data_IF_720663740656
#
_entry.id   IF_720663740656
#
_cell.length_a   1.000
_cell.length_b   1.000
_cell.length_c   1.000
_cell.angle_alpha   90.00
_cell.angle_beta   90.00
_cell.angle_gamma   90.00
#
_symmetry.space_group_name_H-M   'P 1'
#
loop_
_entity.id
_entity.type
_entity.pdbx_description
1 polymer ?
#
# COMPACT_ATOMS: atom_id res chain seq x y z
N UNK A 1 9.93 -4.27 12.76
CA UNK A 1 10.17 -4.94 14.55
C UNK A 1 10.15 -3.87 15.74
N UNK A 2 11.62 -2.46 15.00
CA UNK A 2 11.78 -1.83 16.36
C UNK A 2 10.46 -0.56 16.76
N UNK A 3 9.89 -0.39 15.79
CA UNK A 3 8.61 0.62 16.78
C UNK A 3 7.50 -0.17 16.45
N UNK A 4 7.43 -1.40 16.57
CA UNK A 4 6.23 -2.85 17.22
C UNK A 4 6.84 -2.49 19.06
N UNK A 5 7.92 -2.73 18.86
CA UNK A 5 9.08 -3.45 20.01
C UNK A 5 8.68 -1.81 20.94
N UNK A 6 8.57 -0.43 20.20
CA UNK A 6 8.80 0.77 21.00
C UNK A 6 7.12 1.20 22.29
N UNK A 7 6.60 0.63 21.00
CA UNK A 7 5.27 0.52 20.88
C UNK A 7 4.51 -0.29 22.41
N UNK A 8 5.17 -1.71 21.99
CA UNK A 8 4.65 -2.08 23.23
C UNK A 8 5.28 -1.72 24.82
N UNK A 9 6.57 -1.40 24.77
CA UNK A 9 7.05 -0.92 25.75
C UNK A 9 6.70 0.62 26.47
N UNK A 10 5.93 1.42 26.02
CA UNK A 10 5.28 2.28 25.73
C UNK A 10 4.11 2.71 26.66
N UNK A 11 3.52 1.17 26.39
CA UNK A 11 2.10 0.44 26.56
C UNK A 11 2.52 -0.38 28.08
N UNK A 12 3.52 -0.13 28.65
CA UNK A 12 4.00 -0.77 29.64
C UNK A 12 4.18 -2.96 30.06
N UNK A 13 4.63 -3.18 28.65
CA UNK A 13 5.69 -4.13 28.89
C UNK A 13 7.01 -4.44 28.58
N UNK A 14 7.85 -3.69 29.73
CA UNK A 14 8.86 -3.41 29.72
C UNK A 14 9.76 -5.06 29.31
N UNK A 15 9.28 -6.08 29.33
CA UNK A 15 9.76 -7.21 29.08
C UNK A 15 10.05 -7.77 28.38
N UNK A 16 8.90 -7.34 27.00
CA UNK A 16 9.29 -8.03 26.01
C UNK A 16 10.60 -7.74 25.28
N UNK A 17 11.38 -8.90 24.69
CA UNK A 17 12.11 -8.98 23.83
C UNK A 17 12.11 -8.70 22.37
N UNK A 18 12.89 -8.14 21.34
CA UNK A 18 12.90 -8.40 19.94
C UNK A 18 12.59 -9.48 19.17
N UNK A 19 13.09 -10.80 19.98
CA UNK A 19 13.18 -11.99 19.95
C UNK A 19 11.68 -12.71 19.60
N UNK A 20 11.22 -12.34 21.21
CA UNK A 20 9.61 -12.61 21.43
C UNK A 20 8.98 -11.94 20.49
N UNK A 21 8.90 -10.50 19.87
CA UNK A 21 8.17 -10.14 18.95
C UNK A 21 8.39 -10.45 17.69
N UNK A 22 9.86 -10.83 16.92
CA UNK A 22 10.05 -11.68 15.61
C UNK A 22 8.91 -13.00 15.90
N UNK A 23 9.21 -13.65 16.84
CA UNK A 23 8.22 -15.16 17.05
C UNK A 23 6.82 -15.33 16.59
N UNK A 24 6.57 -14.41 17.63
CA UNK A 24 5.04 -13.41 17.50
C UNK A 24 4.65 -13.27 15.93
N UNK A 25 5.37 -12.26 15.20
CA UNK A 25 5.15 -12.21 14.08
C UNK A 25 5.67 -13.37 12.90
N UNK A 26 6.55 -14.18 13.62
CA UNK A 26 6.29 -15.25 12.41
C UNK A 26 5.24 -16.31 12.74
N UNK A 27 5.34 -16.43 14.04
CA UNK A 27 3.84 -17.06 14.18
C UNK A 27 2.58 -17.05 13.41
N UNK A 28 2.24 -15.27 13.69
CA UNK A 28 1.39 -14.87 12.86
C UNK A 28 0.97 -14.80 11.24
N UNK A 29 2.56 -14.84 10.34
CA UNK A 29 2.54 -15.09 9.13
C UNK A 29 2.55 -16.47 8.96
N UNK A 30 2.65 -17.50 9.77
CA UNK A 30 2.16 -19.20 9.37
C UNK A 30 0.83 -19.05 9.72
N UNK A 31 0.31 -19.14 10.78
CA UNK A 31 -1.41 -19.15 10.69
C UNK A 31 -2.31 -17.97 9.52
N UNK A 32 -1.35 -17.09 8.40
CA UNK A 32 -1.79 -16.49 7.68
C UNK A 32 -3.25 -15.04 8.09
N UNK A 33 -2.54 -14.43 9.51
CA UNK A 33 -3.05 -13.31 9.88
C UNK A 33 -2.42 -12.18 9.17
N UNK A 34 -1.57 -12.11 9.10
CA UNK A 34 -0.44 -10.83 8.57
C UNK A 34 0.69 -11.48 7.20
N UNK A 35 1.07 -10.74 6.81
CA UNK A 35 1.64 -11.11 5.12
C UNK A 35 2.42 -9.89 5.18
N UNK A 36 3.75 -9.69 4.45
CA UNK A 36 4.59 -8.41 4.31
C UNK A 36 4.16 -8.60 2.51
N UNK A 37 4.12 -6.73 2.36
CA UNK A 37 4.53 -6.58 1.04
C UNK A 37 6.03 -6.33 0.66
N UNK A 38 6.42 -6.68 -0.24
CA UNK A 38 7.85 -6.55 -0.67
C UNK A 38 8.10 -5.09 -0.80
N UNK A 39 9.66 -4.53 -0.70
CA UNK A 39 9.47 -3.24 -1.30
C UNK A 39 10.24 -3.48 -3.43
N UNK A 40 9.38 -2.43 -3.54
CA UNK A 40 10.03 -2.41 -5.14
C UNK A 40 11.35 -1.74 -4.97
N UNK A 41 11.90 -2.28 -5.85
CA UNK A 41 13.74 -1.69 -6.09
C UNK A 41 13.92 -1.42 -7.75
N UNK A 42 13.11 -0.25 -8.34
CA UNK A 42 12.84 0.30 -9.92
C UNK A 42 14.27 0.86 -9.91
N UNK A 43 15.13 0.41 -11.35
CA UNK A 43 15.87 1.44 -11.92
C UNK A 43 15.28 2.84 -11.76
N UNK A 44 16.20 3.90 -11.03
CA UNK A 44 16.29 5.13 -10.70
C UNK A 44 16.84 6.13 -12.01
N UNK A 45 16.77 7.43 -12.29
CA UNK A 45 17.51 8.20 -12.89
C UNK A 45 18.64 8.84 -12.05
N UNK A 46 18.36 8.73 -10.85
CA UNK A 46 19.04 9.26 -9.44
C UNK A 46 19.39 8.44 -8.63
N UNK A 47 20.99 8.17 -7.83
CA UNK A 47 21.21 7.86 -6.51
C UNK A 47 19.90 7.77 -5.84
N UNK A 48 18.72 7.44 -5.49
CA UNK A 48 17.55 7.81 -4.40
C UNK A 48 18.17 6.81 -3.72
N UNK A 49 18.52 6.34 -2.24
CA UNK A 49 18.44 4.95 -1.64
C UNK A 49 16.40 4.68 -1.55
N UNK A 50 16.32 3.53 -1.84
CA UNK A 50 15.20 2.81 -1.35
C UNK A 50 15.44 2.07 -0.14
N UNK A 51 14.08 2.48 0.76
CA UNK A 51 13.84 1.41 1.93
C UNK A 51 13.17 0.51 1.33
N UNK A 52 14.15 -0.90 1.82
CA UNK A 52 14.03 -1.83 1.35
C UNK A 52 13.21 -3.04 2.25
N UNK A 53 12.81 -2.43 3.28
CA UNK A 53 11.79 -3.08 4.42
C UNK A 53 10.75 -3.29 4.10
N UNK A 54 10.19 -4.22 4.20
CA UNK A 54 9.14 -4.79 3.61
C UNK A 54 7.92 -4.03 4.75
N UNK A 55 6.65 -3.53 4.06
CA UNK A 55 5.31 -3.37 4.67
C UNK A 55 4.82 -4.32 5.11
N UNK A 56 4.06 -4.25 6.41
CA UNK A 56 2.90 -5.39 6.90
C UNK A 56 1.51 -5.41 6.71
N UNK A 57 1.07 -6.12 6.31
CA UNK A 57 -1.13 -5.89 5.95
C UNK A 57 -1.32 -7.29 7.19
N UNK A 58 -2.51 -6.94 7.49
CA UNK A 58 -3.19 -8.05 7.78
C UNK A 58 -3.27 -8.62 6.48
N UNK A 59 -3.78 -10.15 6.60
CA UNK A 59 -4.42 -10.54 5.12
C UNK A 59 -5.80 -10.31 4.43
N UNK A 60 -6.66 -10.03 5.62
CA UNK A 60 -8.07 -9.35 5.33
C UNK A 60 -8.08 -7.98 6.68
N UNK A 61 -9.01 -7.05 6.34
CA UNK A 61 -8.96 -6.29 6.89
C UNK A 61 -9.94 -6.12 7.82
N UNK A 62 -10.85 -7.54 7.85
CA UNK A 62 -11.69 -7.98 8.86
C UNK A 62 -10.94 -8.39 10.08
N UNK A 63 -10.08 -8.94 9.76
CA UNK A 63 -9.06 -9.65 11.25
C UNK A 63 -8.49 -8.23 11.76
N UNK A 64 -8.38 -6.88 11.24
CA UNK A 64 -7.67 -5.77 12.10
C UNK A 64 -8.96 -4.99 12.67
N UNK A 65 -10.11 -4.44 11.80
CA UNK A 65 -10.96 -4.13 12.67
C UNK A 65 -11.68 -5.23 13.70
N UNK A 66 -11.62 -6.92 13.40
CA UNK A 66 -12.11 -7.39 14.89
C UNK A 66 -10.99 -7.59 15.93
N UNK A 67 -9.60 -7.45 15.91
CA UNK A 67 -8.80 -7.14 16.74
C UNK A 67 -8.59 -6.26 17.41
N UNK A 68 -9.08 -5.01 16.76
CA UNK A 68 -9.26 -3.78 16.97
C UNK A 68 -10.72 -3.17 18.05
N UNK A 69 -11.24 -4.26 17.87
CA UNK A 69 -12.87 -4.53 18.80
C UNK A 69 -13.71 -3.25 18.06
N UNK A 70 -13.72 -2.43 17.16
CA UNK A 70 -14.05 -1.50 15.85
C UNK A 70 -14.76 -1.92 14.97
N UNK A 71 -16.10 -1.14 14.70
CA UNK A 71 -17.09 -1.03 13.65
C UNK A 71 -16.94 0.11 12.86
N UNK A 72 -17.92 0.27 11.97
CA UNK A 72 -17.96 0.88 10.76
C UNK A 72 -18.44 2.59 11.55
N UNK A 73 -19.11 2.50 12.82
CA UNK A 73 -18.98 4.05 13.46
C UNK A 73 -18.09 4.69 14.06
N UNK A 74 -17.39 3.21 14.10
CA UNK A 74 -16.05 3.82 14.94
C UNK A 74 -14.77 4.55 13.93
N UNK A 75 -14.61 3.53 12.62
CA UNK A 75 -14.05 3.84 11.90
C UNK A 75 -14.38 5.47 10.70
N UNK A 76 -15.75 5.37 10.94
CA UNK A 76 -16.41 7.15 10.11
C UNK A 76 -15.57 8.01 11.14
N UNK A 77 -15.70 7.69 12.47
CA UNK A 77 -14.65 8.86 13.49
C UNK A 77 -13.89 9.02 13.44
N UNK A 78 -12.68 8.35 12.91
CA UNK A 78 -11.64 7.70 13.03
C UNK A 78 -10.99 7.47 11.30
N UNK A 79 -10.92 8.80 10.69
CA UNK A 79 -10.87 8.85 9.60
C UNK A 79 -9.00 7.95 9.05
N UNK A 80 -8.14 8.64 10.19
CA UNK A 80 -6.36 7.67 10.04
C UNK A 80 -6.87 6.03 9.93
N UNK A 81 -7.69 5.57 11.20
CA UNK A 81 -7.69 4.19 11.28
C UNK A 81 -8.43 3.61 10.55
N UNK A 82 -9.60 4.19 9.27
CA UNK A 82 -10.07 3.79 8.26
C UNK A 82 -9.05 3.54 7.36
N UNK A 83 -8.35 5.01 6.83
CA UNK A 83 -7.55 5.17 5.90
C UNK A 83 -6.68 3.27 5.59
N UNK A 84 -5.77 3.17 7.37
CA UNK A 84 -4.92 2.16 7.33
C UNK A 84 -5.44 0.78 7.11
N UNK A 85 -7.14 0.93 7.21
CA UNK A 85 -7.80 -0.71 7.01
C UNK A 85 -8.59 -0.45 5.37
N UNK A 86 -8.73 0.46 5.00
CA UNK A 86 -8.66 0.55 3.57
C UNK A 86 -8.00 0.63 2.94
N UNK A 87 -6.59 0.36 2.99
CA UNK A 87 -5.24 0.54 2.37
C UNK A 87 -4.91 -1.13 1.97
N UNK A 88 -4.98 -1.61 3.46
CA UNK A 88 -5.57 -3.19 3.52
C UNK A 88 -6.18 -3.79 2.94
N UNK A 89 -7.45 -3.41 2.82
CA UNK A 89 -8.51 -4.03 1.76
C UNK A 89 -8.09 -3.83 0.38
N UNK A 90 -7.68 -2.73 -0.36
CA UNK A 90 -7.26 -2.09 -1.66
C UNK A 90 -5.78 -2.88 -1.90
N UNK A 91 -4.93 -3.18 -0.95
CA UNK A 91 -3.48 -3.77 -1.18
C UNK A 91 -4.12 -5.66 -1.64
N UNK A 92 -4.91 -6.36 -0.60
CA UNK A 92 -5.21 -7.56 -0.66
C UNK A 92 -6.23 -7.53 -1.96
N UNK A 93 -7.12 -7.05 -2.45
CA UNK A 93 -7.99 -6.97 -3.89
C UNK A 93 -6.64 -6.83 -5.21
N UNK A 94 -6.13 -5.84 -4.87
CA UNK A 94 -4.71 -5.33 -6.00
C UNK A 94 -4.02 -7.30 -6.22
N UNK A 95 -3.85 -7.34 -5.36
CA UNK A 95 -2.94 -8.60 -5.07
C UNK A 95 -3.94 -9.95 -5.80
N UNK A 96 -5.10 -10.15 -5.34
CA UNK A 96 -5.79 -11.18 -6.03
C UNK A 96 -5.88 -10.94 -7.08
N UNK A 97 -6.16 -9.73 -7.54
CA UNK A 97 -6.26 -9.27 -9.32
C UNK A 97 -5.32 -9.72 -10.14
N UNK A 98 -3.90 -9.26 -9.60
CA UNK A 98 -2.17 -9.13 -9.79
C UNK A 98 -2.17 -10.72 -10.26
N UNK A 99 -2.37 -11.69 -9.19
CA UNK A 99 -2.40 -13.40 -9.59
C UNK A 99 -2.76 -13.79 -10.56
N UNK A 100 -4.14 -13.35 -10.98
CA UNK A 100 -5.26 -13.96 -12.13
C UNK A 100 -4.17 -13.13 -12.92
N UNK A 101 -3.42 -12.45 -13.10
CA UNK A 101 -2.38 -11.91 -14.28
C UNK A 101 -0.92 -11.94 -14.46
N UNK A 102 -0.80 -13.26 -13.66
CA UNK A 102 0.90 -13.79 -13.24
C UNK A 102 1.48 -12.18 -12.80
N UNK A 103 1.30 -11.21 -11.83
CA UNK A 103 1.57 -10.49 -11.39
C UNK A 103 1.87 -10.62 -10.05
N UNK A 104 2.62 -9.66 -9.57
CA UNK A 104 2.54 -9.51 -8.27
C UNK A 104 2.48 -7.62 -7.64
N UNK A 105 2.25 -7.64 -6.73
CA UNK A 105 2.07 -6.22 -5.83
C UNK A 105 3.52 -6.27 -5.08
N UNK A 106 3.76 -4.98 -4.68
CA UNK A 106 4.85 -4.60 -3.89
C UNK A 106 4.51 -3.34 -3.75
N UNK A 107 5.54 -2.63 -2.65
CA UNK A 107 5.43 -0.91 -2.46
C UNK A 107 6.08 -0.61 -2.71
N UNK A 108 6.24 0.77 -2.88
CA UNK A 108 7.63 1.80 -2.93
C UNK A 108 7.43 2.83 -1.62
N UNK A 109 9.05 3.07 -1.33
CA UNK A 109 9.26 4.04 -0.22
C UNK A 109 10.93 4.51 -0.55
N UNK A 110 10.82 6.04 -0.49
CA UNK A 110 12.51 5.70 -0.47
C UNK A 110 12.89 6.94 0.83
N UNK A 111 14.03 7.34 0.70
CA UNK A 111 14.53 7.83 2.04
C UNK A 111 14.07 9.57 2.34
N UNK A 112 13.38 10.14 0.83
CA UNK A 112 12.66 11.34 0.81
C UNK A 112 11.14 11.11 1.34
N UNK A 113 10.95 10.15 1.75
CA UNK A 113 9.55 9.65 1.96
C UNK A 113 8.59 10.20 0.92
N UNK A 114 9.23 9.93 -0.20
CA UNK A 114 8.13 9.34 -1.55
C UNK A 114 7.80 7.93 -1.23
N UNK A 115 6.34 7.96 -1.09
CA UNK A 115 6.08 6.50 -1.21
C UNK A 115 4.90 5.90 -2.36
N UNK A 116 4.48 5.32 -2.78
CA UNK A 116 3.40 4.20 -3.33
C UNK A 116 3.05 3.40 -2.88
N UNK A 117 1.41 2.92 -2.49
CA UNK A 117 1.03 2.11 -1.44
C UNK A 117 1.45 0.44 -2.78
N UNK A 118 1.05 1.27 -3.55
CA UNK A 118 0.76 -0.34 -4.32
C UNK A 118 1.61 -0.49 -6.15
N UNK A 119 2.48 -0.79 -6.15
CA UNK A 119 3.03 -1.48 -7.46
C UNK A 119 2.42 -2.83 -8.18
N UNK A 120 1.83 -2.71 -8.85
CA UNK A 120 1.59 -3.69 -9.86
C UNK A 120 2.03 -3.99 -10.74
N UNK A 121 2.79 -5.56 -10.49
CA UNK A 121 4.09 -5.45 -11.54
C UNK A 121 3.61 -6.73 -12.47
N UNK A 122 3.90 -6.76 -13.67
CA UNK A 122 3.37 -8.10 -14.59
C UNK A 122 4.92 -8.81 -14.57
N UNK A 123 4.75 -10.16 -14.90
CA UNK A 123 5.81 -10.87 -15.62
C UNK A 123 6.58 -10.52 -16.57
N UNK A 124 5.77 -9.95 -17.58
CA UNK A 124 6.34 -9.27 -18.69
C UNK A 124 7.06 -7.91 -18.75
N UNK A 125 7.19 -7.60 -17.45
CA UNK A 125 7.85 -6.16 -17.33
C UNK A 125 7.13 -5.09 -16.83
N UNK A 126 5.59 -5.33 -17.51
CA UNK A 126 4.75 -4.28 -17.40
C UNK A 126 4.34 -3.88 -16.05
N UNK A 127 4.16 -2.58 -15.42
CA UNK A 127 3.63 -1.88 -13.94
C UNK A 127 2.98 -1.06 -14.12
N UNK A 128 2.25 -0.89 -12.74
CA UNK A 128 1.41 0.18 -13.14
C UNK A 128 1.45 0.47 -11.45
N UNK A 129 1.13 2.26 -11.39
CA UNK A 129 1.43 2.81 -9.90
C UNK A 129 0.39 2.80 -9.18
N UNK A 130 0.07 2.84 -7.81
CA UNK A 130 -1.34 2.61 -7.62
C UNK A 130 -1.09 3.60 -5.99
N UNK A 131 -1.54 5.00 -5.98
CA UNK A 131 -2.05 5.28 -4.59
C UNK A 131 -3.43 5.08 -3.98
N UNK A 132 -3.45 4.65 -2.41
CA UNK A 132 -5.13 4.44 -1.99
C UNK A 132 -5.37 5.48 -1.11
N UNK A 133 -6.52 5.69 -1.44
CA UNK A 133 -7.36 6.93 -0.58
C UNK A 133 -8.53 6.76 -0.61
N UNK A 134 -8.93 7.25 0.54
CA UNK A 134 -10.69 7.07 0.74
C UNK A 134 -11.65 7.96 0.12
N UNK A 135 -11.18 8.94 -0.28
CA UNK A 135 -11.66 9.95 -1.35
C UNK A 135 -11.46 11.53 -1.23
N UNK A 136 -12.31 12.30 -1.74
CA UNK A 136 -11.91 13.66 -1.76
C UNK A 136 -11.26 14.38 -2.32
N UNK A 137 -11.00 15.36 -3.53
CA UNK A 137 -10.61 16.08 -4.31
C UNK A 137 -9.20 16.27 -4.10
N UNK A 138 -9.09 16.61 -2.84
CA UNK A 138 -7.62 16.95 -2.40
C UNK A 138 -7.32 15.58 -2.31
N UNK A 139 -7.40 15.21 -1.34
CA UNK A 139 -6.42 13.24 -1.36
C UNK A 139 -6.31 12.54 -2.46
N UNK A 140 -6.79 12.63 -3.63
CA UNK A 140 -7.15 12.57 -5.11
C UNK A 140 -6.03 13.13 -5.85
N UNK A 141 -5.68 14.72 -5.72
CA UNK A 141 -4.74 15.24 -6.24
C UNK A 141 -3.17 15.04 -5.39
N UNK A 142 -3.39 15.13 -4.34
CA UNK A 142 -2.10 14.71 -3.22
C UNK A 142 -1.54 12.96 -3.98
N UNK A 143 -2.43 12.27 -4.08
CA UNK A 143 -2.06 10.75 -4.64
C UNK A 143 -1.44 10.54 -6.21
N UNK A 144 -2.25 11.59 -6.82
CA UNK A 144 -1.85 11.71 -7.92
C UNK A 144 -0.64 12.67 -8.11
N UNK A 145 -0.27 13.43 -7.45
CA UNK A 145 1.22 14.07 -7.31
C UNK A 145 2.17 13.10 -6.89
N UNK A 146 2.04 12.30 -6.27
CA UNK A 146 3.16 11.11 -5.35
C UNK A 146 3.15 10.38 -6.49
N UNK A 147 2.30 9.86 -7.38
CA UNK A 147 2.23 8.72 -8.43
C UNK A 147 3.18 9.53 -9.88
N UNK A 148 3.05 10.91 -9.88
CA UNK A 148 3.94 11.41 -10.95
C UNK A 148 4.95 12.13 -10.75
N UNK A 149 5.30 12.14 -9.50
CA UNK A 149 6.62 12.63 -8.51
C UNK A 149 7.64 11.11 -9.06
N UNK A 150 6.96 9.95 -8.31
CA UNK A 150 7.64 9.02 -8.76
C UNK A 150 7.65 8.48 -9.82
N UNK A 151 6.76 8.58 -10.70
CA UNK A 151 6.79 7.86 -12.46
C UNK A 151 7.67 8.79 -12.84
N UNK A 152 8.34 10.22 -12.44
CA UNK A 152 9.28 11.16 -13.04
C UNK A 152 10.33 10.42 -12.82
N UNK A 153 10.68 9.94 -11.76
CA UNK A 153 12.32 9.67 -11.17
C UNK A 153 12.40 8.26 -11.70
N UNK A 154 11.37 7.28 -12.22
CA UNK A 154 12.26 6.14 -13.17
C UNK A 154 12.79 6.35 -14.46
N UNK A 155 14.18 5.65 -14.71
CA UNK A 155 14.90 5.76 -15.88
C UNK A 155 14.17 4.45 -16.83
N UNK A 156 13.16 5.46 -17.76
CA UNK A 156 13.30 4.73 -18.69
C UNK A 156 13.55 4.63 -20.28
N UNK A 157 15.42 4.64 -19.65
CA UNK A 157 16.29 3.92 -20.36
C UNK A 157 17.13 2.81 -20.15
N UNK A 158 16.41 2.13 -18.98
CA UNK A 158 16.86 0.84 -18.44
C UNK A 158 15.59 0.19 -18.19
N UNK A 159 14.25 0.67 -17.62
CA UNK A 159 12.79 -0.21 -17.57
C UNK A 159 11.83 0.58 -18.68
N UNK A 160 10.90 0.11 -18.87
CA UNK A 160 9.72 0.49 -19.14
C UNK A 160 8.89 1.72 -18.22
N UNK A 161 8.21 2.31 -18.84
CA UNK A 161 7.38 3.71 -18.30
C UNK A 161 6.14 2.67 -17.55
N UNK A 162 5.53 3.14 -16.65
CA UNK A 162 4.55 3.07 -15.72
C UNK A 162 2.96 3.03 -17.14
N UNK A 163 2.60 1.62 -17.29
CA UNK A 163 1.37 1.62 -18.12
C UNK A 163 0.79 2.07 -17.99
N UNK A 164 -0.09 2.56 -16.07
CA UNK A 164 -0.73 3.58 -15.80
C UNK A 164 -0.31 4.34 -14.26
N UNK A 165 -0.76 5.07 -13.98
CA UNK A 165 -0.94 5.38 -12.80
C UNK A 165 -2.34 5.42 -12.48
N UNK A 166 -2.86 5.22 -10.78
CA UNK A 166 -4.18 5.50 -10.50
C UNK A 166 -4.14 5.73 -8.93
N UNK A 167 -5.21 6.55 -8.59
CA UNK A 167 -5.54 6.86 -7.72
C UNK A 167 -6.84 5.50 -7.22
N UNK A 168 -6.71 4.76 -6.43
CA UNK A 168 -7.64 4.14 -6.06
C UNK A 168 -8.79 4.28 -4.40
N UNK A 169 -9.69 4.71 -4.57
CA UNK A 169 -10.60 5.51 -3.75
C UNK A 169 -11.46 4.13 -2.88
N UNK A 170 -11.79 4.75 -2.19
CA UNK A 170 -13.01 3.71 -1.67
C UNK A 170 -14.48 4.66 -1.98
N UNK A 171 -14.65 5.61 -2.06
CA UNK A 171 -15.90 6.17 -2.97
C UNK A 171 -15.92 6.95 -4.22
N UNK A 172 -16.97 6.66 -4.43
CA UNK A 172 -17.24 6.96 -6.03
C UNK A 172 -17.82 6.07 -6.36
N UNK A 173 -19.08 6.79 -7.69
CA UNK A 173 -19.85 6.16 -8.55
C UNK A 173 -19.27 5.39 -9.69
N UNK A 174 -18.24 5.90 -10.20
CA UNK A 174 -17.68 5.66 -11.72
C UNK A 174 -15.65 5.83 -11.77
N UNK A 175 -15.50 5.20 -12.72
CA UNK A 175 -13.87 4.87 -12.57
C UNK A 175 -13.72 6.46 -13.90
N UNK A 176 -12.67 7.59 -13.78
CA UNK A 176 -12.31 8.17 -14.92
C UNK A 176 -11.19 8.52 -14.89
N UNK A 177 -10.46 9.56 -15.72
CA UNK A 177 -9.53 9.73 -15.98
C UNK A 177 -9.36 11.41 -15.86
N UNK A 178 -8.33 11.50 -15.19
CA UNK A 178 -8.22 13.16 -14.82
C UNK A 178 -7.71 13.53 -16.23
N UNK A 179 -8.48 15.37 -16.40
CA UNK A 179 -7.85 15.60 -17.23
C UNK A 179 -6.70 16.30 -17.81
N UNK A 180 -6.02 16.76 -16.62
CA UNK A 180 -5.18 17.52 -16.14
C UNK A 180 -3.76 16.75 -16.24
N UNK A 181 -3.60 15.82 -15.77
CA UNK A 181 -2.42 14.79 -16.14
C UNK A 181 -2.81 13.47 -16.09
N UNK A 182 -3.93 13.36 -16.52
CA UNK A 182 -4.01 11.61 -16.96
C UNK A 182 -4.15 10.45 -16.19
N UNK A 183 -3.91 10.90 -14.55
CA UNK A 183 -4.36 9.97 -13.91
C UNK A 183 -5.35 9.21 -13.53
N UNK A 184 -5.60 7.84 -13.65
CA UNK A 184 -7.02 7.34 -13.26
C UNK A 184 -6.98 7.54 -11.77
N UNK A 185 -9.07 7.51 -11.73
CA UNK A 185 -9.26 7.91 -10.62
C UNK A 185 -10.26 6.77 -10.66
N UNK A 186 -9.81 5.54 -9.71
CA UNK A 186 -11.35 4.37 -9.70
C UNK A 186 -11.61 3.87 -8.24
N UNK A 187 -12.78 4.27 -8.26
CA UNK A 187 -13.26 3.54 -6.81
C UNK A 187 -13.00 1.70 -6.74
N UNK A 188 -12.90 1.73 -5.46
CA UNK A 188 -12.49 0.32 -5.38
C UNK A 188 -13.63 -1.13 -5.82
N UNK A 189 -14.45 -0.42 -5.82
CA UNK A 189 -16.04 -0.92 -6.52
C UNK A 189 -16.23 -1.09 -7.81
N UNK A 190 -15.54 -0.47 -8.79
CA UNK A 190 -15.08 -0.74 -10.41
C UNK A 190 -13.71 -1.32 -10.17
N UNK A 191 -13.16 -1.87 -9.55
CA UNK A 191 -12.46 -3.35 -9.79
C UNK A 191 -13.39 -4.27 -10.12
N UNK A 192 -12.34 -5.37 -10.82
CA UNK A 192 -12.67 -6.78 -11.07
C UNK A 192 -11.88 -7.15 -11.82
N UNK A 193 -11.91 -8.37 -11.36
CA UNK A 193 -10.96 -9.52 -11.94
C UNK A 193 -11.07 -10.16 -13.14
#
# INVERSE_FOLDING_TARGET
>A
VGTILADIKNNGDERMSDSTVYSYIKALKEIFVIEDSIAWNPNLRSKTAIRTSDTRYFIDSSIATAALGIGPKDLINDMETFGFIFETLAVRDLRIYSDALDGKVYHYRDKNNLECDAVVHLRNGSYGLVEVKIGGSELIREGAESLKALSSKIDSTKMKTPSFLMVLTGIGDFAYKRPEDGVLVVPIGCLRP
#
